data_IF_373955221305
#
_entry.id   IF_373955221305
#
_cell.length_a   1.000
_cell.length_b   1.000
_cell.length_c   1.000
_cell.angle_alpha   90.00
_cell.angle_beta   90.00
_cell.angle_gamma   90.00
#
_symmetry.space_group_name_H-M   'P 1'
#
loop_
_entity.id
_entity.type
_entity.pdbx_description
1 polymer ?
#
# COMPACT_ATOMS: atom_id res chain seq x y z
N UNK A 1 5.37 -32.19 -29.03
CA UNK A 1 4.58 -31.58 -26.78
C UNK A 1 5.75 -30.36 -26.99
N UNK A 2 4.56 -29.29 -26.98
CA UNK A 2 5.61 -28.06 -26.89
C UNK A 2 5.10 -27.70 -25.74
N UNK A 3 6.73 -27.33 -25.01
CA UNK A 3 6.24 -26.69 -23.47
C UNK A 3 5.69 -25.47 -23.34
N UNK A 4 4.62 -24.98 -22.96
CA UNK A 4 3.75 -23.98 -22.59
C UNK A 4 4.34 -23.29 -21.38
N UNK A 5 5.80 -21.96 -21.66
CA UNK A 5 5.79 -20.50 -20.76
C UNK A 5 4.78 -20.33 -19.68
N UNK A 6 4.46 -20.46 -19.10
CA UNK A 6 3.46 -19.34 -18.29
C UNK A 6 4.35 -17.74 -17.83
N UNK A 7 3.70 -17.09 -18.98
CA UNK A 7 4.57 -15.72 -19.06
C UNK A 7 3.56 -15.70 -17.78
N UNK A 8 4.28 -15.41 -16.58
CA UNK A 8 3.92 -14.23 -15.41
C UNK A 8 3.61 -12.83 -16.23
N UNK A 9 3.19 -12.18 -16.29
CA UNK A 9 2.33 -11.38 -16.94
C UNK A 9 2.90 -10.04 -15.87
N UNK A 10 4.27 -9.50 -16.11
CA UNK A 10 4.36 -8.22 -15.78
C UNK A 10 3.42 -7.20 -15.65
N UNK A 11 2.12 -7.25 -14.85
CA UNK A 11 1.09 -6.48 -15.24
C UNK A 11 1.85 -4.33 -14.67
N UNK A 12 2.60 -4.45 -15.59
CA UNK A 12 2.66 -2.71 -16.01
C UNK A 12 1.42 -2.56 -15.81
N UNK A 13 1.24 -1.97 -14.27
CA UNK A 13 0.30 -1.01 -14.47
C UNK A 13 1.00 0.33 -15.13
N UNK A 14 -0.03 0.65 -15.75
CA UNK A 14 0.46 1.87 -17.16
C UNK A 14 0.45 3.00 -16.41
N UNK A 15 0.22 3.40 -15.33
CA UNK A 15 -0.17 4.74 -14.25
C UNK A 15 0.21 4.46 -13.21
N UNK A 16 1.55 4.95 -13.06
CA UNK A 16 2.41 5.55 -11.92
C UNK A 16 1.45 6.92 -11.69
N UNK A 17 0.95 6.53 -10.49
CA UNK A 17 0.62 7.61 -9.75
C UNK A 17 1.71 8.74 -9.70
N UNK A 18 1.57 10.30 -9.94
CA UNK A 18 2.47 11.68 -10.03
C UNK A 18 2.13 12.53 -9.42
N UNK A 19 1.12 12.43 -8.69
CA UNK A 19 0.17 13.47 -7.60
C UNK A 19 0.21 12.85 -6.14
N UNK A 20 -0.52 14.04 -5.58
CA UNK A 20 -0.50 13.27 -3.91
C UNK A 20 -1.99 13.72 -3.75
N UNK A 21 -2.51 13.12 -3.34
CA UNK A 21 -4.44 13.04 -3.06
C UNK A 21 -4.17 13.46 -1.35
N UNK A 22 -4.93 14.36 -1.51
CA UNK A 22 -5.72 14.84 0.06
C UNK A 22 -7.60 14.74 0.02
N UNK A 23 -7.92 13.82 0.58
CA UNK A 23 -9.27 13.47 0.35
C UNK A 23 -10.14 14.16 2.40
N UNK A 24 -10.58 14.69 2.17
CA UNK A 24 -11.63 15.07 3.12
C UNK A 24 -12.98 15.52 3.01
N UNK A 25 -13.98 15.66 3.85
CA UNK A 25 -14.94 15.61 3.58
C UNK A 25 -15.55 16.91 2.97
N UNK A 26 -15.00 17.89 3.28
CA UNK A 26 -15.26 19.28 2.34
C UNK A 26 -14.30 19.43 1.01
N UNK A 27 -13.56 18.67 0.85
CA UNK A 27 -12.42 18.63 -0.41
C UNK A 27 -11.99 17.48 -1.15
N UNK A 28 -11.36 17.55 -2.28
CA UNK A 28 -10.60 16.79 -2.71
C UNK A 28 -9.54 16.92 -2.93
N UNK A 29 -8.08 17.39 -3.11
CA UNK A 29 -7.22 18.20 -3.75
C UNK A 29 -6.13 16.74 -4.18
N UNK A 30 -5.94 17.33 -5.36
CA UNK A 30 -4.68 16.64 -6.14
C UNK A 30 -3.44 17.80 -6.20
N UNK A 31 -2.44 17.54 -6.11
CA UNK A 31 -1.37 18.11 -5.84
C UNK A 31 0.04 17.61 -7.04
N UNK A 32 -0.17 18.22 -7.87
CA UNK A 32 1.11 17.42 -8.52
C UNK A 32 2.54 18.51 -8.54
N UNK A 33 2.98 17.86 -9.61
CA UNK A 33 4.41 18.54 -10.05
C UNK A 33 3.98 19.86 -10.47
N UNK A 34 2.80 20.36 -11.24
CA UNK A 34 2.56 21.28 -11.96
C UNK A 34 1.70 22.29 -11.44
N UNK A 35 1.15 21.85 -10.31
CA UNK A 35 -0.19 22.66 -9.74
C UNK A 35 -0.77 21.88 -8.93
N UNK A 36 -1.77 22.55 -8.09
CA UNK A 36 -2.63 22.31 -7.22
C UNK A 36 -3.83 22.47 -7.32
N UNK A 37 -4.62 21.02 -7.37
CA UNK A 37 -6.22 21.38 -7.59
C UNK A 37 -7.01 21.11 -6.46
N UNK A 38 -7.60 21.47 -6.29
CA UNK A 38 -8.72 21.50 -5.55
C UNK A 38 -10.63 21.49 -5.91
N UNK A 39 -11.77 20.50 -5.15
CA UNK A 39 -12.27 20.35 -5.99
C UNK A 39 -13.72 19.95 -4.26
N UNK A 40 -14.74 20.78 -4.43
CA UNK A 40 -15.32 20.92 -3.69
C UNK A 40 -16.53 20.25 -3.71
N UNK A 41 -17.78 19.55 -2.82
CA UNK A 41 -18.43 18.37 -3.39
C UNK A 41 -19.64 19.15 -4.14
N UNK A 42 -19.83 20.41 -4.34
CA UNK A 42 -20.93 20.45 -5.31
C UNK A 42 -19.93 20.78 -7.36
N UNK A 43 -18.96 20.06 -7.26
CA UNK A 43 -17.94 19.97 -8.35
C UNK A 43 -16.99 21.20 -8.53
N UNK A 44 -17.05 22.51 -7.35
CA UNK A 44 -16.27 23.60 -8.08
C UNK A 44 -15.10 23.47 -8.05
N UNK A 45 -13.98 23.87 -8.91
CA UNK A 45 -12.34 24.02 -8.62
C UNK A 45 -12.20 25.22 -8.60
N UNK A 46 -10.75 24.66 -7.72
CA UNK A 46 -9.77 25.79 -7.82
C UNK A 46 -8.49 25.47 -7.94
N UNK A 47 -7.54 25.93 -8.97
CA UNK A 47 -6.43 25.56 -9.54
C UNK A 47 -5.33 26.71 -9.10
N UNK A 48 -4.55 26.25 -8.32
CA UNK A 48 -3.25 27.08 -7.87
C UNK A 48 -4.20 28.37 -6.91
N UNK A 49 -4.84 27.75 -6.23
CA UNK A 49 -6.15 29.08 -5.49
C UNK A 49 -6.57 30.02 -6.12
N UNK A 50 -7.14 29.48 -7.47
CA UNK A 50 -8.02 30.74 -8.09
C UNK A 50 -9.02 29.62 -8.98
N UNK A 51 -10.08 30.27 -8.46
CA UNK A 51 -11.47 30.14 -8.94
C UNK A 51 -11.46 29.87 -10.41
N UNK A 52 -11.47 28.13 -11.36
CA UNK A 52 -11.92 28.19 -12.35
C UNK A 52 -13.44 28.57 -12.82
N UNK A 53 -13.90 29.00 -14.09
CA UNK A 53 -14.95 29.04 -14.14
C UNK A 53 -15.55 27.89 -14.98
N UNK A 54 -15.56 26.71 -14.72
CA UNK A 54 -16.22 25.40 -15.21
C UNK A 54 -17.81 25.88 -15.76
N UNK A 55 -18.13 25.07 -17.19
CA UNK A 55 -19.31 24.81 -17.35
C UNK A 55 -20.39 23.67 -16.44
N UNK A 56 -21.69 23.28 -16.71
CA UNK A 56 -22.11 22.31 -16.11
C UNK A 56 -21.23 21.12 -16.50
N UNK A 57 -21.03 20.61 -17.10
CA UNK A 57 -20.68 19.50 -17.70
C UNK A 57 -19.40 19.29 -17.04
N UNK A 58 -18.53 19.84 -17.05
CA UNK A 58 -16.97 20.44 -16.43
C UNK A 58 -17.20 19.66 -14.99
N UNK A 59 -18.14 20.63 -14.30
CA UNK A 59 -18.81 20.88 -12.52
C UNK A 59 -18.64 19.25 -12.76
N UNK A 60 -19.74 18.30 -13.42
CA UNK A 60 -20.02 16.96 -13.00
C UNK A 60 -19.10 16.19 -13.49
N UNK A 61 -18.05 16.43 -13.98
CA UNK A 61 -16.67 15.55 -14.37
C UNK A 61 -16.13 15.55 -13.16
N UNK A 62 -16.31 17.13 -12.49
CA UNK A 62 -15.19 16.59 -11.15
C UNK A 62 -15.87 16.50 -10.51
N UNK A 63 -17.30 16.39 -10.38
CA UNK A 63 -17.85 15.12 -9.01
C UNK A 63 -17.50 13.73 -9.52
N UNK A 64 -17.26 13.53 -10.48
CA UNK A 64 -17.34 12.48 -10.70
C UNK A 64 -15.89 11.82 -10.29
N UNK A 65 -14.82 12.50 -10.58
CA UNK A 65 -13.55 12.26 -10.36
C UNK A 65 -13.30 12.61 -8.75
N UNK A 66 -14.35 13.32 -8.07
CA UNK A 66 -13.78 13.46 -6.72
C UNK A 66 -14.67 12.19 -5.56
N UNK A 67 -15.17 11.51 -6.72
CA UNK A 67 -16.23 10.14 -6.30
C UNK A 67 -15.69 8.61 -6.13
N UNK A 68 -15.04 8.99 -7.44
CA UNK A 68 -14.16 7.72 -8.02
C UNK A 68 -12.86 8.01 -6.70
N UNK A 69 -12.20 9.23 -6.81
CA UNK A 69 -10.99 8.81 -5.42
C UNK A 69 -11.42 8.43 -4.21
N UNK A 70 -12.81 9.06 -4.08
CA UNK A 70 -13.21 8.98 -3.20
C UNK A 70 -13.93 7.05 -2.54
N UNK A 71 -13.89 6.33 -3.66
CA UNK A 71 -14.27 4.76 -3.81
C UNK A 71 -12.61 4.53 -3.54
N UNK A 72 -12.15 4.54 -4.55
CA UNK A 72 -10.69 3.85 -5.13
C UNK A 72 -9.92 3.84 -4.10
N UNK A 73 -9.21 5.50 -3.27
CA UNK A 73 -8.13 5.06 -2.52
C UNK A 73 -8.55 4.28 -1.00
N UNK A 74 -9.70 4.39 -0.04
CA UNK A 74 -9.84 3.28 0.77
C UNK A 74 -9.96 2.31 0.23
N UNK A 75 -10.14 1.88 -0.56
CA UNK A 75 -10.50 0.00 -0.76
C UNK A 75 -8.89 -0.25 -1.91
N UNK A 76 -8.16 0.54 -2.29
CA UNK A 76 -6.73 0.13 -2.41
C UNK A 76 -5.76 0.17 -1.07
N UNK A 77 -6.49 0.89 -0.50
CA UNK A 77 -5.25 0.90 1.01
C UNK A 77 -5.70 -0.42 1.96
N UNK A 78 -6.96 -0.75 1.91
CA UNK A 78 -7.53 -2.08 2.36
C UNK A 78 -7.41 -3.23 1.83
N UNK A 79 -7.40 -3.55 0.35
CA UNK A 79 -6.72 -4.22 -0.48
C UNK A 79 -5.33 -4.36 -0.44
N UNK A 80 -4.17 -3.47 0.38
CA UNK A 80 -3.23 -3.19 -0.07
C UNK A 80 -2.36 -4.16 1.68
N UNK A 81 -3.27 -3.63 2.23
CA UNK A 81 -3.19 -4.25 3.88
C UNK A 81 -3.39 -5.73 4.21
N UNK A 82 -4.69 -5.79 3.67
CA UNK A 82 -5.28 -7.15 3.19
C UNK A 82 -4.31 -8.48 2.71
N UNK A 83 -3.37 -8.17 1.76
CA UNK A 83 -2.16 -8.52 1.10
C UNK A 83 -1.61 -9.02 2.05
N UNK A 84 -0.72 -8.11 2.76
CA UNK A 84 0.31 -8.24 3.51
C UNK A 84 -0.03 -8.98 5.15
N UNK A 85 -1.75 -8.76 5.10
CA UNK A 85 -1.93 -10.16 6.41
C UNK A 85 -2.16 -11.59 5.64
N UNK A 86 -2.49 -11.29 4.64
CA UNK A 86 -2.81 -12.94 3.84
C UNK A 86 -1.75 -13.72 3.48
N UNK A 87 -0.19 -12.79 3.44
CA UNK A 87 0.78 -12.98 3.16
C UNK A 87 1.60 -13.70 4.73
N UNK A 88 1.23 -13.21 5.69
CA UNK A 88 1.56 -13.43 7.11
C UNK A 88 0.56 -15.24 7.36
N UNK A 89 -0.61 -14.53 7.37
CA UNK A 89 -1.14 -16.04 7.57
C UNK A 89 -0.65 -17.07 6.71
N UNK A 90 0.08 -17.02 5.89
CA UNK A 90 0.22 -18.42 4.69
C UNK A 90 1.53 -19.01 5.45
N UNK A 91 2.17 -17.37 5.50
CA UNK A 91 3.58 -18.03 6.37
C UNK A 91 3.58 -18.48 7.66
N UNK A 92 2.52 -18.09 8.63
CA UNK A 92 2.40 -18.87 10.04
C UNK A 92 2.24 -19.98 10.05
N UNK A 93 1.37 -20.73 8.60
CA UNK A 93 0.72 -21.87 8.77
C UNK A 93 2.01 -22.89 8.51
N UNK A 94 2.80 -22.73 7.68
CA UNK A 94 4.35 -22.95 7.33
C UNK A 94 4.93 -23.36 8.62
N UNK A 95 5.39 -21.97 8.82
CA UNK A 95 5.82 -21.84 10.55
C UNK A 95 5.37 -22.94 11.59
N UNK A 96 3.96 -23.23 11.66
CA UNK A 96 3.43 -24.06 12.21
C UNK A 96 3.72 -25.77 12.36
N UNK A 97 4.03 -26.04 10.51
CA UNK A 97 3.44 -27.12 10.24
C UNK A 97 5.21 -27.92 10.75
N UNK A 98 6.05 -26.84 9.85
CA UNK A 98 7.56 -27.06 10.13
C UNK A 98 8.38 -26.68 11.36
N UNK A 99 7.80 -26.07 12.15
CA UNK A 99 8.59 -25.73 13.23
C UNK A 99 7.65 -25.71 14.37
N UNK A 100 6.66 -25.93 14.30
CA UNK A 100 5.97 -26.02 16.04
C UNK A 100 5.06 -24.84 16.00
N UNK A 101 3.31 -24.72 17.34
CA UNK A 101 3.18 -23.47 17.33
C UNK A 101 3.32 -22.49 18.14
N UNK A 102 4.92 -23.00 19.26
CA UNK A 102 5.09 -22.15 20.26
C UNK A 102 6.42 -21.75 20.24
N UNK A 103 6.61 -21.63 18.57
CA UNK A 103 8.05 -21.12 18.04
C UNK A 103 8.48 -19.71 18.01
N UNK A 104 8.98 -18.77 18.59
CA UNK A 104 9.45 -17.17 18.56
C UNK A 104 9.80 -16.89 17.17
N UNK A 105 9.27 -17.39 15.88
CA UNK A 105 9.48 -17.04 14.91
C UNK A 105 8.15 -16.71 14.72
N UNK A 106 6.64 -17.06 15.54
CA UNK A 106 5.17 -16.64 14.96
C UNK A 106 5.56 -14.74 15.24
N UNK A 107 5.93 -14.90 17.09
CA UNK A 107 6.03 -13.60 17.44
C UNK A 107 6.88 -12.34 16.67
N UNK A 108 8.12 -13.22 15.75
CA UNK A 108 8.85 -12.05 14.29
C UNK A 108 7.74 -12.17 13.05
N UNK A 109 7.44 -12.99 12.66
CA UNK A 109 6.38 -12.83 11.84
C UNK A 109 5.11 -11.64 11.80
N UNK A 110 4.51 -11.89 13.01
CA UNK A 110 3.76 -11.03 13.73
C UNK A 110 4.50 -9.56 14.16
N UNK A 111 5.84 -9.28 13.66
CA UNK A 111 6.49 -7.86 14.06
C UNK A 111 6.84 -7.54 12.95
N UNK A 112 7.04 -8.34 11.82
CA UNK A 112 7.47 -7.88 10.63
C UNK A 112 5.97 -7.95 9.83
N UNK A 113 4.71 -8.55 10.36
CA UNK A 113 3.24 -7.83 9.52
C UNK A 113 3.45 -6.58 9.51
N UNK A 114 3.48 -6.04 11.45
CA UNK A 114 2.79 -4.51 11.51
C UNK A 114 3.83 -3.34 11.08
N UNK A 115 5.26 -3.78 11.28
CA UNK A 115 6.42 -3.02 10.49
C UNK A 115 6.27 -2.66 9.24
N UNK A 116 5.43 -4.01 8.11
CA UNK A 116 5.09 -3.51 6.75
C UNK A 116 3.86 -3.11 6.49
N UNK A 117 3.09 -3.03 7.35
CA UNK A 117 1.63 -2.24 7.48
C UNK A 117 2.00 -0.79 7.63
N UNK A 118 2.78 -0.44 8.48
CA UNK A 118 3.65 0.51 8.93
C UNK A 118 3.94 1.40 7.87
N UNK A 119 5.11 0.38 6.91
CA UNK A 119 5.41 0.96 6.06
C UNK A 119 4.24 1.13 4.43
N UNK A 120 3.08 0.50 4.43
CA UNK A 120 2.28 0.94 3.83
C UNK A 120 1.13 2.26 3.96
N UNK A 121 1.23 2.51 5.29
CA UNK A 121 0.54 3.98 5.74
C UNK A 121 1.19 5.05 5.39
N UNK A 122 2.61 4.77 4.86
CA UNK A 122 3.55 5.98 4.85
C UNK A 122 2.55 6.09 2.72
N UNK A 123 2.49 5.42 2.55
CA UNK A 123 1.45 5.69 1.01
C UNK A 123 0.39 6.06 1.16
N UNK A 124 -0.37 5.24 2.01
CA UNK A 124 -1.98 5.87 2.11
C UNK A 124 -1.79 6.06 3.51
N UNK A 125 -2.18 6.94 4.06
CA UNK A 125 -2.31 8.10 5.38
C UNK A 125 -3.31 8.01 6.04
N UNK A 126 -3.88 7.09 6.78
CA UNK A 126 -5.37 7.67 7.56
C UNK A 126 -5.34 8.63 8.37
N UNK A 127 -6.19 9.39 8.43
CA UNK A 127 -6.23 10.54 9.12
C UNK A 127 -7.79 11.05 9.95
N UNK A 128 -7.95 11.52 10.59
CA UNK A 128 -9.33 11.66 11.49
C UNK A 128 -9.81 12.76 10.65
N UNK A 129 -9.38 13.35 9.85
CA UNK A 129 -10.50 14.12 8.71
C UNK A 129 -10.34 13.77 7.35
N UNK A 130 -9.86 12.37 7.28
CA UNK A 130 -9.83 11.93 5.70
C UNK A 130 -8.68 10.93 5.29
N UNK A 131 -8.07 11.01 4.30
CA UNK A 131 -6.67 10.31 3.77
C UNK A 131 -6.01 10.93 2.81
N UNK A 132 -5.00 10.15 3.14
CA UNK A 132 -3.79 11.17 2.22
C UNK A 132 -2.88 10.08 1.11
N UNK A 133 -2.97 10.27 -0.18
CA UNK A 133 -1.99 9.56 -0.96
C UNK A 133 -0.67 10.22 -1.33
N UNK A 134 0.38 9.64 -0.96
CA UNK A 134 1.72 9.94 -1.22
C UNK A 134 2.55 9.39 -2.21
N UNK A 135 2.54 9.63 -3.46
CA UNK A 135 3.06 8.73 -4.20
C UNK A 135 4.38 8.77 -4.27
N UNK A 136 5.16 10.26 -3.89
CA UNK A 136 7.08 9.83 -3.79
C UNK A 136 7.02 9.11 -2.33
N UNK A 137 5.69 8.52 -1.36
CA UNK A 137 6.57 7.65 -0.86
C UNK A 137 6.51 6.30 -1.17
N UNK A 138 6.23 6.00 -2.53
CA UNK A 138 6.14 4.33 -3.14
C UNK A 138 7.39 3.80 -2.95
N UNK A 139 8.33 4.77 -3.89
CA UNK A 139 9.70 4.16 -3.73
C UNK A 139 10.42 3.80 -2.52
N UNK A 140 10.39 5.25 -1.52
CA UNK A 140 10.68 4.62 -0.42
C UNK A 140 10.28 3.65 0.88
N UNK A 141 9.11 3.27 0.48
CA UNK A 141 8.41 2.08 0.79
C UNK A 141 8.51 1.02 0.45
N UNK A 142 9.06 0.51 -0.82
CA UNK A 142 8.89 -0.47 -1.74
C UNK A 142 10.86 -0.77 -1.02
N UNK A 143 11.55 0.41 -0.85
CA UNK A 143 12.81 -0.10 0.19
C UNK A 143 13.43 -0.51 1.04
N UNK A 144 12.06 0.07 1.66
CA UNK A 144 12.28 -0.43 3.35
C UNK A 144 11.49 -1.45 3.50
N UNK A 145 10.53 -1.69 2.72
CA UNK A 145 9.78 -2.96 3.20
C UNK A 145 10.59 -4.33 2.61
N UNK A 146 11.58 -4.09 1.59
CA UNK A 146 11.92 -4.87 1.37
C UNK A 146 13.43 -5.11 2.35
N UNK A 147 14.01 -4.33 2.90
CA UNK A 147 14.92 -4.55 4.32
C UNK A 147 14.15 -5.04 5.14
N UNK A 148 13.50 -4.54 5.62
CA UNK A 148 12.26 -5.51 6.61
C UNK A 148 11.84 -7.07 6.14
N UNK A 149 11.96 -7.06 5.20
CA UNK A 149 11.68 -8.81 4.75
C UNK A 149 13.24 -9.38 4.85
N UNK A 150 13.90 -8.85 4.10
CA UNK A 150 15.62 -9.44 4.20
C UNK A 150 16.03 -9.41 5.72
N UNK A 151 15.97 -8.58 6.65
CA UNK A 151 16.14 -8.43 8.08
C UNK A 151 15.75 -9.73 8.88
N UNK A 152 14.52 -9.68 8.39
CA UNK A 152 13.12 -10.89 8.91
C UNK A 152 13.86 -12.22 8.50
N UNK A 153 13.82 -12.42 6.86
CA UNK A 153 14.54 -14.03 6.94
C UNK A 153 15.85 -14.23 7.07
N UNK A 154 16.99 -13.08 7.08
CA UNK A 154 18.18 -13.68 7.92
C UNK A 154 18.03 -14.01 9.21
N UNK A 155 17.13 -13.35 10.53
CA UNK A 155 16.87 -13.55 11.38
C UNK A 155 16.11 -15.46 11.55
N UNK A 156 15.29 -15.58 10.40
CA UNK A 156 14.68 -16.78 10.15
C UNK A 156 15.53 -17.71 10.01
N UNK A 157 16.72 -17.62 9.07
CA UNK A 157 17.90 -18.23 9.22
C UNK A 157 18.64 -18.97 10.10
N UNK A 158 19.10 -17.88 10.84
CA UNK A 158 19.64 -18.07 12.11
C UNK A 158 19.13 -19.08 12.99
N UNK A 159 17.86 -18.64 12.99
CA UNK A 159 17.01 -19.27 14.07
C UNK A 159 17.02 -20.58 14.22
N UNK A 160 16.34 -21.27 12.38
CA UNK A 160 16.71 -22.41 12.25
C UNK A 160 18.04 -23.38 12.11
N UNK A 161 19.04 -22.66 11.85
CA UNK A 161 20.34 -23.31 12.15
C UNK A 161 20.89 -23.27 13.10
N UNK A 162 20.01 -22.61 14.33
CA UNK A 162 20.60 -23.10 15.58
C UNK A 162 19.71 -24.43 16.15
N UNK A 163 18.73 -23.93 16.06
CA UNK A 163 17.32 -25.51 15.94
C UNK A 163 18.33 -26.64 15.72
N UNK A 164 18.59 -26.90 14.48
CA UNK A 164 18.99 -27.54 13.75
C UNK A 164 20.35 -28.59 14.65
N UNK A 165 21.27 -27.62 14.70
CA UNK A 165 22.41 -27.46 15.02
C UNK A 165 22.31 -28.60 17.02
N UNK A 166 21.00 -28.29 17.47
CA UNK A 166 20.04 -28.17 18.58
C UNK A 166 19.80 -29.83 18.75
N UNK A 167 19.33 -30.23 17.17
CA UNK A 167 18.59 -31.66 17.20
C UNK A 167 19.92 -32.41 16.75
N UNK A 168 21.06 -32.44 16.73
CA UNK A 168 22.41 -32.97 16.13
C UNK A 168 23.30 -33.32 17.21
N UNK A 169 23.00 -32.86 18.65
CA UNK A 169 23.59 -32.79 19.54
C UNK A 169 22.57 -33.65 20.43
#
# INVERSE_FOLDING_TARGET
>A
MAIGTTAHAEYKCSVTPRDDVVLSPQTVQVKGENGDLVITPDGNVTFNGKPQNLTAAQREQAKDYQADLRTALPWVNDGALTRVEKSRVALDKIITKEVGESSNMRTRLTKLDKQLKEQMNRIIETRTDGLTFHYKAIDQVRADGQNLVNQAMAVFCRTASTRWAQKLC
#
